data_IF_560154743457
#
_entry.id   IF_560154743457
#
_cell.length_a   1.000
_cell.length_b   1.000
_cell.length_c   1.000
_cell.angle_alpha   90.00
_cell.angle_beta   90.00
_cell.angle_gamma   90.00
#
_symmetry.space_group_name_H-M   'P 1'
#
loop_
_entity.id
_entity.type
_entity.pdbx_description
1 polymer ?
#
# COMPACT_ATOMS: atom_id res chain seq x y z
N UNK A 1 -1.53 -0.82 21.02
CA UNK A 1 -1.22 0.03 20.12
C UNK A 1 -2.96 -0.19 19.38
N UNK A 2 -3.64 1.50 19.52
CA UNK A 2 -5.27 1.01 19.10
C UNK A 2 -5.08 1.74 17.75
N UNK A 3 -5.80 0.49 16.52
CA UNK A 3 -6.05 1.18 15.14
C UNK A 3 -7.06 1.83 15.86
N UNK A 4 -7.32 2.84 14.79
CA UNK A 4 -8.62 3.94 15.06
C UNK A 4 -9.77 3.46 14.46
N UNK A 5 -10.44 3.36 15.71
CA UNK A 5 -12.04 3.12 16.35
C UNK A 5 -13.15 4.11 15.97
N UNK A 6 -12.88 5.08 15.66
CA UNK A 6 -13.41 5.86 14.58
C UNK A 6 -14.07 4.74 12.99
N UNK A 7 -15.59 4.75 13.17
CA UNK A 7 -16.24 4.08 11.77
C UNK A 7 -15.41 4.93 10.73
N UNK A 8 -14.22 4.44 10.10
CA UNK A 8 -13.93 5.45 8.85
C UNK A 8 -14.06 3.10 8.12
N UNK A 9 -14.61 3.76 7.13
CA UNK A 9 -14.81 2.68 6.26
C UNK A 9 -13.44 2.29 5.49
N UNK A 10 -12.71 0.60 5.03
CA UNK A 10 -11.51 0.56 4.50
C UNK A 10 -11.32 1.65 3.32
N UNK A 11 -10.36 2.47 3.32
CA UNK A 11 -10.23 3.49 2.17
C UNK A 11 -9.34 3.13 1.04
N UNK A 12 -9.68 1.67 1.02
CA UNK A 12 -9.00 0.69 -0.44
C UNK A 12 -9.20 -0.46 -0.10
N UNK A 13 -8.51 -1.49 -1.44
CA UNK A 13 -8.79 -2.63 -1.24
C UNK A 13 -7.16 -3.18 -2.04
N UNK A 14 -6.85 -4.74 -1.53
CA UNK A 14 -6.06 -5.06 -2.13
C UNK A 14 -6.08 -5.66 -3.72
N UNK A 15 -5.02 -5.05 -4.26
CA UNK A 15 -5.75 -5.68 -5.93
C UNK A 15 -4.06 -6.34 -6.53
N UNK A 16 -3.44 -6.81 -5.58
CA UNK A 16 -1.99 -7.30 -5.84
C UNK A 16 -1.32 -8.12 -5.09
N UNK A 17 -1.25 -9.52 -4.20
CA UNK A 17 -0.39 -10.23 -3.11
C UNK A 17 0.48 -11.32 -3.70
N UNK A 18 1.52 -10.92 -3.41
CA UNK A 18 2.80 -12.08 -3.97
C UNK A 18 3.59 -12.29 -2.98
N UNK A 19 3.98 -13.53 -3.08
CA UNK A 19 5.36 -13.64 -2.34
C UNK A 19 6.37 -13.47 -2.55
N UNK A 20 7.51 -12.64 -2.22
CA UNK A 20 8.92 -12.65 -2.85
C UNK A 20 9.72 -12.62 -1.89
N UNK A 21 10.87 -13.14 -2.46
CA UNK A 21 12.45 -13.42 -1.64
C UNK A 21 12.43 -12.28 -0.26
N UNK A 22 12.09 -11.51 -0.17
CA UNK A 22 12.46 -10.33 0.90
C UNK A 22 10.87 -10.33 1.78
N UNK A 23 9.71 -10.93 1.73
CA UNK A 23 8.84 -11.20 2.24
C UNK A 23 7.47 -10.69 1.04
N UNK A 24 5.78 -10.66 1.78
CA UNK A 24 4.86 -10.22 0.90
C UNK A 24 4.91 -8.61 0.23
N UNK A 25 5.07 -8.43 -1.49
CA UNK A 25 5.00 -7.49 -1.56
C UNK A 25 2.91 -7.44 -2.00
N UNK A 26 2.59 -5.96 -1.74
CA UNK A 26 1.38 -5.70 -1.67
C UNK A 26 0.65 -4.55 -2.55
N UNK A 27 -0.20 -4.45 -3.28
CA UNK A 27 -0.64 -3.27 -4.27
C UNK A 27 -1.60 -3.21 -3.86
N UNK A 28 -2.29 -1.84 -3.69
CA UNK A 28 -3.53 -1.19 -3.26
C UNK A 28 -4.20 -0.95 -4.16
N UNK A 29 -5.18 -0.55 -4.57
CA UNK A 29 -6.28 0.37 -5.27
C UNK A 29 -7.34 1.28 -4.17
N UNK A 30 -6.81 2.36 -4.01
CA UNK A 30 -7.29 3.33 -3.12
C UNK A 30 -8.72 3.93 -3.94
N UNK A 31 -9.67 4.04 -2.79
CA UNK A 31 -11.44 3.97 -3.73
C UNK A 31 -11.12 5.68 -3.47
N UNK A 32 -12.16 6.03 -4.58
CA UNK A 32 -12.42 7.51 -4.72
C UNK A 32 -13.76 8.29 -3.68
N UNK A 33 -13.11 8.40 -3.04
CA UNK A 33 -13.85 9.08 -1.60
C UNK A 33 -12.79 9.96 -0.79
N UNK A 34 -13.77 10.32 -0.13
CA UNK A 34 -13.06 11.85 0.47
C UNK A 34 -12.12 11.46 1.58
N UNK A 35 -12.27 10.06 2.18
CA UNK A 35 -11.23 9.61 3.56
C UNK A 35 -10.08 8.97 2.85
N UNK A 36 -10.72 7.81 0.79
CA UNK A 36 -9.06 7.93 0.37
C UNK A 36 -8.47 8.82 -0.35
N UNK A 37 -9.05 10.38 -0.90
CA UNK A 37 -8.08 11.11 -1.04
C UNK A 37 -7.52 12.09 -0.36
N UNK A 38 -7.77 12.05 1.09
CA UNK A 38 -7.08 12.49 2.09
C UNK A 38 -5.76 11.78 2.40
N UNK A 39 -6.13 10.35 1.95
CA UNK A 39 -4.98 9.17 2.87
C UNK A 39 -4.07 9.11 1.39
N UNK A 40 -4.70 9.41 0.19
CA UNK A 40 -3.55 9.52 -0.92
C UNK A 40 -2.29 10.68 -1.16
N UNK A 41 -3.57 12.28 -0.18
CA UNK A 41 -2.97 13.34 -0.54
C UNK A 41 -1.62 13.16 1.01
N UNK A 42 -1.90 12.59 1.61
CA UNK A 42 -0.65 12.48 3.12
C UNK A 42 0.35 11.72 2.60
N UNK A 43 -0.02 10.65 1.82
CA UNK A 43 0.98 9.76 1.34
C UNK A 43 1.90 10.71 0.03
N UNK A 44 1.50 11.52 -0.36
CA UNK A 44 2.29 12.00 -1.75
C UNK A 44 3.03 12.93 -0.99
N UNK A 45 2.14 14.02 0.25
CA UNK A 45 3.00 14.81 0.84
C UNK A 45 3.65 14.46 1.78
N UNK A 46 4.33 13.28 1.78
CA UNK A 46 5.08 12.71 2.98
C UNK A 46 5.29 12.73 4.19
N UNK A 47 3.95 13.25 5.00
CA UNK A 47 3.22 13.32 5.94
C UNK A 47 3.06 11.92 6.23
N UNK A 48 2.61 11.03 5.31
CA UNK A 48 2.90 9.23 6.04
C UNK A 48 3.14 8.54 5.14
N UNK A 49 4.38 7.93 5.33
CA UNK A 49 5.30 7.25 4.55
C UNK A 49 5.55 5.65 5.17
N UNK A 50 4.87 5.40 6.11
CA UNK A 50 4.73 3.64 6.24
C UNK A 50 3.55 3.21 6.95
N UNK A 51 3.15 1.88 6.99
CA UNK A 51 2.21 1.40 7.08
C UNK A 51 2.64 0.20 8.54
N UNK A 52 1.17 -0.70 8.55
CA UNK A 52 0.66 -1.39 9.81
C UNK A 52 -0.15 -2.41 9.11
N UNK A 53 0.38 -3.91 9.52
CA UNK A 53 -0.91 -4.85 9.29
C UNK A 53 -1.15 -5.56 10.33
N UNK A 54 -2.13 -5.11 10.34
CA UNK A 54 -3.31 -6.44 11.31
C UNK A 54 -3.62 -7.69 10.60
N UNK A 55 -3.05 -8.71 11.64
CA UNK A 55 -3.36 -10.20 11.26
C UNK A 55 -3.66 -11.09 12.38
N UNK A 56 -4.27 -11.97 12.08
CA UNK A 56 -4.46 -12.47 12.89
C UNK A 56 -3.33 -14.25 12.79
N UNK A 57 -2.58 -14.60 14.51
CA UNK A 57 -1.87 -15.71 14.32
C UNK A 57 -2.81 -17.16 13.48
N UNK A 58 -2.43 -17.60 13.13
CA UNK A 58 -2.31 -19.30 12.63
C UNK A 58 -1.63 -20.46 13.70
N UNK A 59 -0.51 -20.27 13.44
CA UNK A 59 0.55 -21.10 13.93
C UNK A 59 1.91 -19.90 14.30
N UNK A 60 2.41 -20.25 15.37
CA UNK A 60 3.34 -19.67 16.18
C UNK A 60 4.23 -20.59 16.67
N UNK A 61 5.49 -20.22 17.06
CA UNK A 61 6.68 -20.62 17.75
C UNK A 61 6.97 -20.00 18.43
N UNK A 62 7.85 -20.55 19.99
CA UNK A 62 8.70 -19.27 20.46
C UNK A 62 9.88 -20.06 20.88
N UNK A 63 10.75 -19.24 20.64
CA UNK A 63 12.18 -19.61 20.26
C UNK A 63 12.96 -18.47 21.28
N UNK A 64 13.94 -18.12 21.96
CA UNK A 64 15.20 -17.66 22.82
C UNK A 64 14.01 -16.52 23.37
N UNK A 65 12.89 -16.96 24.07
CA UNK A 65 12.00 -15.58 24.46
C UNK A 65 11.06 -14.98 23.10
N UNK A 66 10.88 -14.83 22.11
CA UNK A 66 10.83 -14.41 20.91
C UNK A 66 9.63 -15.05 20.31
N UNK A 67 8.54 -14.36 20.10
CA UNK A 67 7.50 -15.12 19.37
C UNK A 67 7.43 -15.14 17.88
N UNK A 68 7.52 -16.09 17.36
CA UNK A 68 7.76 -16.26 15.76
C UNK A 68 6.51 -16.73 15.41
N UNK A 69 5.71 -15.95 14.32
CA UNK A 69 4.46 -15.81 13.86
C UNK A 69 4.96 -17.07 12.45
N UNK A 70 4.68 -17.99 12.41
CA UNK A 70 5.02 -19.18 11.06
C UNK A 70 4.29 -19.34 10.35
N UNK A 71 2.79 -18.98 10.54
CA UNK A 71 1.31 -18.96 9.75
C UNK A 71 0.51 -17.64 10.60
N UNK A 72 0.02 -16.65 9.30
CA UNK A 72 -0.81 -15.47 9.74
C UNK A 72 -1.76 -14.95 8.44
N UNK A 73 -3.26 -15.23 8.98
CA UNK A 73 -4.06 -14.23 7.92
C UNK A 73 -3.94 -13.32 7.89
N UNK A 74 -3.47 -12.22 7.04
CA UNK A 74 -3.79 -10.96 7.05
C UNK A 74 -4.91 -10.57 7.08
N UNK A 75 -5.08 -9.66 7.74
CA UNK A 75 -6.58 -8.64 7.99
C UNK A 75 -6.76 -7.54 7.19
N UNK A 76 -5.85 -6.71 7.51
CA UNK A 76 -5.93 -5.43 7.00
C UNK A 76 -4.55 -4.78 7.22
N UNK A 77 -3.82 -4.16 5.74
CA UNK A 77 -3.25 -2.67 6.39
C UNK A 77 -3.69 -1.60 5.98
N UNK A 78 -2.97 -0.59 7.23
CA UNK A 78 -3.50 0.57 7.41
C UNK A 78 -2.03 1.22 7.44
N UNK A 79 -2.01 2.74 7.08
CA UNK A 79 -1.21 3.70 6.63
C UNK A 79 -0.88 4.23 8.17
N UNK A 80 0.55 4.56 8.29
CA UNK A 80 0.50 5.15 10.13
C UNK A 80 2.03 5.97 9.35
N UNK A 81 2.25 7.09 10.32
CA UNK A 81 3.26 7.65 10.64
C UNK A 81 4.32 6.99 11.83
N UNK A 82 4.09 6.07 12.49
CA UNK A 82 4.68 5.51 13.27
C UNK A 82 4.86 3.53 12.96
N UNK A 83 5.29 3.31 12.38
CA UNK A 83 5.64 1.87 12.30
C UNK A 83 6.08 1.23 12.74
N UNK A 84 6.08 -0.26 13.67
CA UNK A 84 6.55 -1.13 14.26
C UNK A 84 7.37 -1.65 13.79
N UNK A 85 7.75 -0.87 12.45
CA UNK A 85 9.15 -1.68 11.71
C UNK A 85 9.93 -0.64 10.67
N UNK A 86 11.36 -0.25 11.53
CA UNK A 86 11.66 0.78 10.70
C UNK A 86 11.70 0.60 8.74
N UNK A 87 11.54 -0.67 8.42
CA UNK A 87 11.48 -0.75 7.15
C UNK A 87 9.82 -0.88 6.65
N UNK A 88 9.00 -0.84 7.96
CA UNK A 88 7.84 -0.77 6.66
C UNK A 88 6.85 0.30 5.71
N UNK A 89 7.57 0.62 5.28
CA UNK A 89 8.00 2.01 4.23
C UNK A 89 6.73 1.87 2.69
N UNK A 90 6.25 2.69 2.53
CA UNK A 90 5.38 2.81 1.22
C UNK A 90 6.50 2.79 0.09
N UNK A 91 6.63 1.63 -0.64
CA UNK A 91 7.72 1.97 -1.87
C UNK A 91 7.50 3.03 -2.83
N UNK A 92 6.22 2.99 -2.96
CA UNK A 92 5.54 4.38 -3.76
C UNK A 92 4.03 4.58 -4.35
N UNK A 93 3.97 5.63 -4.70
CA UNK A 93 2.46 5.72 -4.86
C UNK A 93 2.51 5.91 -6.47
N UNK A 94 1.62 4.93 -6.93
CA UNK A 94 1.42 4.96 -8.58
C UNK A 94 0.39 5.74 -8.85
N UNK A 95 0.25 6.77 -9.63
CA UNK A 95 -0.22 7.48 -10.77
C UNK A 95 -0.74 6.47 -12.33
N UNK A 96 -1.75 6.00 -12.57
CA UNK A 96 -2.25 6.22 -13.73
C UNK A 96 -2.57 7.26 -14.20
N UNK A 97 -1.34 7.98 -15.22
CA UNK A 97 -1.49 8.82 -15.87
C UNK A 97 -0.34 8.56 -17.04
N UNK A 98 -0.82 7.61 -18.07
CA UNK A 98 -0.58 8.61 -19.92
C UNK A 98 -1.58 8.84 -20.40
N UNK A 99 -2.09 9.90 -20.11
CA UNK A 99 -3.20 10.94 -20.72
C UNK A 99 -2.22 11.53 -21.84
N UNK A 100 -1.94 10.95 -23.03
CA UNK A 100 -1.47 11.67 -23.70
C UNK A 100 -2.55 12.74 -24.67
N UNK A 101 -2.23 13.57 -24.75
CA UNK A 101 -3.06 14.47 -25.33
C UNK A 101 -3.10 14.31 -27.03
N UNK A 102 -4.58 14.28 -27.56
CA UNK A 102 -4.48 13.46 -28.48
C UNK A 102 -3.36 14.43 -29.99
N UNK A 103 -3.43 15.66 -29.49
CA UNK A 103 -2.29 16.23 -30.20
C UNK A 103 -0.53 15.90 -30.56
N UNK A 104 0.09 15.54 -29.03
CA UNK A 104 0.94 14.87 -28.88
C UNK A 104 1.42 13.25 -29.15
N UNK A 105 0.02 12.59 -29.23
CA UNK A 105 0.03 11.27 -29.57
C UNK A 105 0.46 11.13 -31.10
N UNK A 106 0.05 12.56 -31.98
CA UNK A 106 -0.62 12.55 -33.12
C UNK A 106 0.44 13.18 -33.92
N UNK A 107 1.65 13.98 -33.17
CA UNK A 107 2.82 14.89 -33.41
C UNK A 107 4.17 13.78 -33.82
N UNK A 108 3.40 12.03 -32.38
CA UNK A 108 5.01 11.31 -31.96
C UNK A 108 4.63 9.87 -33.43
N UNK A 109 3.26 10.11 -33.74
CA UNK A 109 2.90 9.04 -34.84
C UNK A 109 3.65 9.35 -35.76
N UNK A 110 3.50 11.29 -36.49
CA UNK A 110 4.08 11.58 -37.52
C UNK A 110 5.28 11.78 -37.74
N UNK A 111 5.85 11.44 -36.34
CA UNK A 111 7.76 11.25 -36.19
C UNK A 111 8.22 10.43 -36.53
N UNK A 112 7.84 9.05 -35.96
CA UNK A 112 7.55 7.57 -36.38
C UNK A 112 7.49 6.96 -37.94
N UNK A 113 6.29 7.81 -39.04
CA UNK A 113 6.68 7.47 -40.15
C UNK A 113 7.75 7.72 -40.90
N UNK A 114 8.90 7.99 -40.71
CA UNK A 114 10.19 8.33 -41.77
C UNK A 114 10.28 6.93 -42.62
#
# INVERSE_FOLDING_TARGET
MSHDSRTRYPVGRAVELREERFGLFAAFEIANTRDGDEALANVRAGVVDSFSVGFRPIRDRRENGVVVRVEAALLEVSLTGIPAYPSAEIAGVRSEQLVIPRSVALARIQLLDW
#
